data_IF_039582793470
#
_entry.id   IF_039582793470
#
_cell.length_a   1.000
_cell.length_b   1.000
_cell.length_c   1.000
_cell.angle_alpha   90.00
_cell.angle_beta   90.00
_cell.angle_gamma   90.00
#
_symmetry.space_group_name_H-M   'P 1'
#
loop_
_entity.id
_entity.type
_entity.pdbx_description
1 polymer ?
#
# COMPACT_ATOMS: atom_id res chain seq x y z
N UNK A 1 -1.54 7.81 16.40
CA UNK A 1 -1.86 6.31 16.02
C UNK A 1 -1.87 6.27 14.46
N UNK A 2 -2.47 7.41 13.72
CA UNK A 2 -2.44 7.38 12.46
C UNK A 2 -1.40 6.31 11.13
N UNK A 3 -0.32 6.75 11.50
CA UNK A 3 0.83 6.04 10.54
C UNK A 3 0.56 4.35 10.37
N UNK A 4 0.16 4.30 11.92
CA UNK A 4 0.36 2.42 12.27
C UNK A 4 -1.26 2.38 11.29
N UNK A 5 -1.94 2.62 11.59
CA UNK A 5 -3.75 2.22 11.30
C UNK A 5 -3.18 2.74 9.72
N UNK A 6 -2.59 3.33 8.72
CA UNK A 6 -2.00 3.19 7.71
C UNK A 6 -1.43 2.21 6.90
N UNK A 7 -0.30 1.53 7.86
CA UNK A 7 0.34 0.77 7.37
C UNK A 7 -0.75 -0.82 7.34
N UNK A 8 -1.42 -0.48 8.23
CA UNK A 8 -2.19 -1.67 8.56
C UNK A 8 -3.66 -1.93 7.44
N UNK A 9 -3.40 -0.21 6.95
CA UNK A 9 -5.04 -0.69 5.36
C UNK A 9 -4.12 -0.75 4.30
N UNK A 10 -2.67 -0.32 4.18
CA UNK A 10 -2.26 -0.79 3.05
C UNK A 10 -2.22 -1.98 3.27
N UNK A 11 -1.49 -3.27 4.16
CA UNK A 11 -1.26 -4.85 4.52
C UNK A 11 -2.82 -5.17 3.46
N UNK A 12 -3.87 -4.34 4.64
CA UNK A 12 -5.41 -5.25 3.82
C UNK A 12 -5.01 -5.14 2.44
N UNK A 13 -5.43 -3.87 1.90
CA UNK A 13 -5.47 -3.25 0.49
C UNK A 13 -4.31 -4.20 -0.54
N UNK A 14 -3.08 -4.08 0.05
CA UNK A 14 -2.06 -5.51 -0.69
C UNK A 14 -2.70 -6.87 -1.01
N UNK A 15 -3.24 -6.87 0.34
CA UNK A 15 -3.86 -9.03 0.27
C UNK A 15 -4.83 -8.48 -0.69
N UNK A 16 -5.89 -7.79 -0.84
CA UNK A 16 -7.26 -7.87 -1.81
C UNK A 16 -6.59 -7.61 -3.28
N UNK A 17 -5.56 -7.01 -3.26
CA UNK A 17 -5.08 -5.97 -4.57
C UNK A 17 -4.34 -7.54 -5.15
N UNK A 18 -3.75 -8.42 -4.70
CA UNK A 18 -2.66 -9.99 -5.07
C UNK A 18 -3.71 -10.59 -5.35
N UNK A 19 -4.63 -10.61 -4.50
CA UNK A 19 -6.30 -11.87 -4.23
C UNK A 19 -6.66 -11.88 -5.86
N UNK A 20 -7.37 -9.92 -6.38
CA UNK A 20 -8.16 -10.13 -7.07
C UNK A 20 -6.96 -10.23 -8.50
N UNK A 21 -5.86 -9.93 -8.69
CA UNK A 21 -4.67 -10.03 -9.48
C UNK A 21 -4.26 -11.20 -9.82
N UNK A 22 -4.44 -12.44 -8.65
CA UNK A 22 -4.39 -14.01 -9.11
C UNK A 22 -5.76 -14.15 -10.32
N UNK A 23 -7.13 -13.82 -9.36
CA UNK A 23 -8.51 -14.25 -9.71
C UNK A 23 -8.45 -13.92 -10.86
N UNK A 24 -8.04 -12.44 -11.55
CA UNK A 24 -9.21 -11.96 -12.37
C UNK A 24 -7.81 -11.50 -13.57
N UNK A 25 -6.63 -11.34 -13.16
CA UNK A 25 -5.52 -11.19 -13.96
C UNK A 25 -4.18 -11.72 -14.34
N UNK A 26 -4.47 -12.75 -13.63
CA UNK A 26 -3.37 -14.09 -13.77
C UNK A 26 -3.07 -14.38 -14.67
N UNK A 27 -4.37 -14.11 -15.98
CA UNK A 27 -3.86 -14.37 -17.81
C UNK A 27 -2.30 -12.96 -18.23
N UNK A 28 -2.09 -11.82 -17.93
CA UNK A 28 -1.69 -11.59 -18.32
C UNK A 28 0.27 -11.77 -17.78
N UNK A 29 -0.20 -12.43 -16.60
CA UNK A 29 1.07 -13.03 -16.27
C UNK A 29 2.21 -13.48 -17.18
N UNK A 30 1.65 -14.85 -18.04
CA UNK A 30 2.16 -15.59 -19.32
C UNK A 30 2.27 -14.39 -20.45
N UNK A 31 1.53 -13.27 -20.72
CA UNK A 31 2.36 -12.32 -21.73
C UNK A 31 3.29 -11.69 -21.11
N UNK A 32 3.62 -11.47 -19.77
CA UNK A 32 4.87 -10.62 -19.28
C UNK A 32 6.12 -11.82 -19.07
N UNK A 33 5.47 -13.00 -19.65
CA UNK A 33 6.84 -13.66 -19.45
C UNK A 33 7.09 -14.28 -18.10
N UNK A 34 5.95 -14.34 -16.77
CA UNK A 34 5.60 -14.77 -15.85
C UNK A 34 5.28 -16.43 -15.86
N UNK A 35 5.85 -17.23 -15.32
CA UNK A 35 5.28 -18.70 -15.35
C UNK A 35 4.55 -18.86 -13.81
N UNK A 36 4.25 -17.96 -13.11
CA UNK A 36 2.97 -18.19 -12.30
C UNK A 36 2.61 -16.43 -11.64
N UNK A 37 1.08 -16.73 -11.88
CA UNK A 37 0.01 -15.50 -12.16
C UNK A 37 0.39 -15.15 -10.13
N UNK A 38 0.75 -15.48 -9.32
CA UNK A 38 1.00 -15.46 -8.10
C UNK A 38 2.18 -14.49 -7.50
N UNK A 39 3.43 -15.02 -8.73
CA UNK A 39 4.42 -13.98 -8.30
C UNK A 39 4.08 -12.65 -9.61
N UNK A 40 3.85 -12.90 -10.57
CA UNK A 40 3.48 -11.66 -11.24
C UNK A 40 2.41 -10.50 -10.27
N UNK A 41 1.08 -10.88 -9.45
CA UNK A 41 0.65 -10.48 -9.10
C UNK A 41 1.27 -9.52 -7.85
N UNK A 42 2.41 -10.41 -7.02
CA UNK A 42 2.97 -9.68 -5.88
C UNK A 42 3.68 -8.81 -6.57
N UNK A 43 4.43 -9.02 -7.30
CA UNK A 43 5.46 -8.24 -7.65
C UNK A 43 4.78 -6.84 -8.34
N UNK A 44 4.25 -6.72 -9.40
CA UNK A 44 3.24 -5.87 -10.16
C UNK A 44 2.25 -4.74 -8.30
N UNK A 45 1.28 -5.29 -8.07
CA UNK A 45 0.62 -4.84 -6.89
C UNK A 45 1.88 -4.22 -5.68
N UNK A 46 2.78 -4.89 -5.29
CA UNK A 46 3.85 -4.54 -4.60
C UNK A 46 4.69 -3.49 -5.27
N UNK A 47 4.94 -3.18 -6.18
CA UNK A 47 5.92 -2.29 -6.65
C UNK A 47 5.37 -0.64 -6.89
N UNK A 48 3.63 -0.84 -7.35
CA UNK A 48 3.11 0.17 -7.33
C UNK A 48 2.56 0.75 -6.09
N UNK A 49 2.46 -0.18 -5.05
CA UNK A 49 2.02 0.04 -3.49
C UNK A 49 2.73 0.41 -2.78
N UNK A 50 4.00 0.01 -2.48
CA UNK A 50 5.49 -0.23 -2.32
C UNK A 50 5.65 1.47 -2.48
N UNK A 51 6.05 2.19 -3.49
CA UNK A 51 6.30 3.10 -4.27
C UNK A 51 5.10 4.23 -3.28
N UNK A 52 3.72 4.38 -3.53
CA UNK A 52 2.98 4.89 -2.74
C UNK A 52 3.50 4.88 -1.28
N UNK A 53 3.44 3.84 -0.54
CA UNK A 53 3.81 3.74 1.05
C UNK A 53 5.32 4.27 0.99
N UNK A 54 5.88 4.26 0.53
CA UNK A 54 7.32 4.77 0.73
C UNK A 54 7.22 6.67 1.05
N UNK A 55 6.59 7.25 -0.37
CA UNK A 55 6.38 8.44 -0.42
C UNK A 55 5.22 8.74 0.29
N UNK A 56 4.24 8.26 0.93
CA UNK A 56 3.53 8.24 2.27
C UNK A 56 4.54 8.56 3.73
N UNK A 57 5.17 7.55 4.03
CA UNK A 57 5.72 7.56 5.16
C UNK A 57 7.16 8.82 5.00
N UNK A 58 7.83 9.17 3.45
CA UNK A 58 8.87 10.28 3.74
C UNK A 58 8.04 11.54 3.86
N UNK A 59 6.74 11.53 3.31
CA UNK A 59 6.14 12.59 3.51
C UNK A 59 5.83 12.88 5.63
N UNK A 60 4.97 11.71 5.58
CA UNK A 60 5.59 11.85 7.27
C UNK A 60 6.42 11.76 8.66
N UNK A 61 7.63 11.86 7.65
CA UNK A 61 8.80 12.37 8.21
C UNK A 61 9.30 14.03 8.27
N UNK A 62 8.41 14.81 7.50
CA UNK A 62 8.40 16.00 7.63
C UNK A 62 7.85 16.60 8.56
N UNK A 63 8.51 17.20 9.88
CA UNK A 63 7.66 17.74 10.78
C UNK A 63 6.61 18.55 10.62
N UNK A 64 6.65 19.41 9.42
CA UNK A 64 5.00 20.05 9.24
C UNK A 64 4.27 19.51 8.80
N UNK A 65 4.31 17.73 8.17
CA UNK A 65 3.65 17.06 7.73
C UNK A 65 2.72 16.06 9.67
N UNK A 66 3.79 15.92 10.66
CA UNK A 66 3.62 15.21 11.83
C UNK A 66 3.01 16.18 12.69
N UNK A 67 3.17 17.66 12.82
CA UNK A 67 2.81 18.10 13.63
C UNK A 67 1.29 18.55 13.11
N UNK A 68 1.19 18.41 11.67
CA UNK A 68 -0.41 18.78 11.65
C UNK A 68 -1.19 17.64 11.55
N UNK A 69 -0.71 16.31 11.64
CA UNK A 69 -1.46 15.07 11.69
C UNK A 69 -1.67 14.64 13.62
N UNK A 70 -0.56 15.07 14.24
CA UNK A 70 -0.50 15.03 15.76
C UNK A 70 -1.85 16.04 16.42
N UNK A 71 -2.06 16.96 15.60
CA UNK A 71 -3.11 18.11 15.77
C UNK A 71 -4.49 17.56 15.52
N UNK A 72 -4.74 17.07 14.17
CA UNK A 72 -5.57 16.49 14.15
C UNK A 72 -6.55 15.02 14.82
N UNK A 73 -5.43 14.06 15.36
CA UNK A 73 -5.64 13.31 16.01
C UNK A 73 -6.10 13.87 17.54
N UNK A 74 -4.93 14.70 18.17
CA UNK A 74 -5.69 15.45 19.12
C UNK A 74 -7.22 15.94 19.42
N UNK A 75 -7.64 16.62 18.06
CA UNK A 75 -9.24 17.04 17.27
C UNK A 75 -9.84 16.15 17.56
N UNK A 76 -9.74 14.93 17.29
CA UNK A 76 -10.31 13.90 17.10
C UNK A 76 -10.82 13.30 18.43
N UNK A 77 -10.05 12.97 19.20
CA UNK A 77 -10.00 12.57 20.32
C UNK A 77 -10.72 13.90 21.55
N UNK A 78 -11.07 14.96 21.06
CA UNK A 78 -11.53 16.11 22.52
C UNK A 78 -13.11 16.36 22.02
#
# INVERSE_FOLDING_TARGET
AILKGYLAAVLGRYFFAVLSGVLFFGQYAESYGWNSPLLYSLVYNGTYLGAEVLLTVVLFSIPAVRNLIDKAENLALN
#
